data_IF_613801422247
#
_entry.id   IF_613801422247
#
_cell.length_a   1.000
_cell.length_b   1.000
_cell.length_c   1.000
_cell.angle_alpha   90.00
_cell.angle_beta   90.00
_cell.angle_gamma   90.00
#
_symmetry.space_group_name_H-M   'P 1'
#
loop_
_entity.id
_entity.type
_entity.pdbx_description
1 polymer ?
#
# COMPACT_ATOMS: atom_id res chain seq x y z
N UNK A 1 -8.23 -21.54 -26.48
CA UNK A 1 -7.71 -23.06 -26.99
C UNK A 1 -8.89 -24.21 -27.12
N UNK A 2 -9.21 -24.14 -25.47
CA UNK A 2 -10.42 -25.17 -25.02
C UNK A 2 -11.74 -25.29 -25.98
N UNK A 3 -12.04 -24.24 -26.33
CA UNK A 3 -13.37 -24.01 -26.80
C UNK A 3 -13.01 -24.56 -28.24
N UNK A 4 -11.98 -24.24 -28.94
CA UNK A 4 -11.67 -24.95 -30.55
C UNK A 4 -12.28 -26.44 -30.36
N UNK A 5 -11.46 -27.23 -29.12
CA UNK A 5 -11.12 -28.62 -29.23
C UNK A 5 -12.41 -28.76 -28.90
N UNK A 6 -13.15 -28.51 -27.75
CA UNK A 6 -14.72 -29.25 -27.75
C UNK A 6 -15.74 -28.61 -28.86
N UNK A 7 -16.13 -27.47 -29.57
CA UNK A 7 -16.67 -27.01 -30.48
C UNK A 7 -16.54 -27.47 -31.53
N UNK A 8 -15.00 -27.75 -32.29
CA UNK A 8 -15.15 -28.28 -33.74
C UNK A 8 -14.33 -29.03 -33.93
N UNK A 9 -13.74 -29.80 -32.06
CA UNK A 9 -12.56 -30.57 -32.76
C UNK A 9 -10.85 -30.19 -33.13
N UNK A 10 -11.32 -29.20 -33.06
CA UNK A 10 -9.74 -28.41 -33.77
C UNK A 10 -8.42 -28.27 -32.35
N UNK A 11 -7.31 -28.87 -32.59
CA UNK A 11 -6.38 -28.88 -31.51
C UNK A 11 -5.23 -27.59 -32.40
N UNK A 12 -4.98 -26.78 -32.02
CA UNK A 12 -3.87 -25.50 -32.20
C UNK A 12 -3.53 -24.84 -31.18
N UNK A 13 -1.85 -24.63 -31.56
CA UNK A 13 -0.67 -24.57 -30.52
C UNK A 13 -1.40 -22.42 -30.75
N UNK A 14 -1.01 -22.31 -29.19
CA UNK A 14 -1.45 -21.07 -29.45
C UNK A 14 -0.99 -19.84 -30.14
N UNK A 15 0.21 -19.92 -30.29
CA UNK A 15 1.33 -18.97 -31.32
C UNK A 15 0.63 -18.70 -32.50
N UNK A 16 -0.09 -19.79 -33.07
CA UNK A 16 -0.59 -20.63 -34.46
C UNK A 16 -2.25 -19.32 -34.19
N UNK A 17 -2.78 -19.76 -32.68
CA UNK A 17 -4.00 -18.78 -32.80
C UNK A 17 -3.80 -17.41 -32.61
N UNK A 18 -2.93 -17.01 -32.04
CA UNK A 18 -2.57 -15.60 -31.92
C UNK A 18 -2.34 -14.88 -33.18
N UNK A 19 -1.35 -15.59 -34.24
CA UNK A 19 -1.35 -15.42 -35.40
C UNK A 19 -2.49 -15.14 -35.90
N UNK A 20 -3.43 -16.01 -36.25
CA UNK A 20 -4.79 -15.73 -36.69
C UNK A 20 -5.71 -14.61 -36.53
N UNK A 21 -5.99 -14.56 -35.20
CA UNK A 21 -6.83 -13.13 -34.55
C UNK A 21 -5.55 -11.90 -35.24
N UNK A 22 -4.22 -11.73 -35.00
CA UNK A 22 -3.53 -10.75 -35.59
C UNK A 22 -4.02 -10.17 -36.98
N UNK A 23 -3.68 -11.64 -38.00
CA UNK A 23 -4.12 -11.43 -39.16
C UNK A 23 -5.74 -10.88 -39.64
N UNK A 24 -6.75 -11.19 -38.74
CA UNK A 24 -7.71 -10.83 -39.37
C UNK A 24 -8.16 -9.81 -38.50
N UNK A 25 -7.51 -9.49 -37.16
CA UNK A 25 -8.13 -8.48 -36.58
C UNK A 25 -9.25 -8.48 -35.37
N UNK A 26 -8.54 -9.79 -35.00
CA UNK A 26 -9.77 -10.18 -34.34
C UNK A 26 -9.25 -9.95 -32.65
N UNK A 27 -8.61 -9.19 -32.06
CA UNK A 27 -8.05 -8.79 -30.57
C UNK A 27 -9.39 -8.20 -30.13
N UNK A 28 -9.91 -8.57 -29.34
CA UNK A 28 -10.50 -8.27 -27.64
C UNK A 28 -10.27 -6.81 -27.63
N UNK A 29 -11.37 -5.68 -27.98
CA UNK A 29 -10.87 -4.59 -27.54
C UNK A 29 -10.25 -4.05 -26.12
N UNK A 30 -10.95 -4.63 -25.00
CA UNK A 30 -10.31 -4.79 -23.44
C UNK A 30 -8.81 -5.11 -23.25
N UNK A 31 -8.24 -5.52 -24.81
CA UNK A 31 -6.30 -5.83 -24.70
C UNK A 31 -5.88 -4.44 -25.51
N UNK A 32 -6.47 -4.17 -26.24
CA UNK A 32 -5.73 -2.67 -26.23
C UNK A 32 -5.20 -1.80 -25.25
N UNK A 33 -3.83 -2.20 -24.85
CA UNK A 33 -2.80 -1.18 -24.38
C UNK A 33 -3.53 0.58 -24.59
N UNK A 34 -4.08 0.63 -23.18
CA UNK A 34 -4.07 2.32 -23.38
C UNK A 34 -2.74 2.75 -24.21
N UNK A 35 -2.05 3.80 -24.99
CA UNK A 35 -1.10 4.10 -24.98
C UNK A 35 -1.11 5.23 -23.45
N UNK A 36 0.40 4.09 -22.90
CA UNK A 36 0.39 5.24 -21.61
C UNK A 36 1.17 6.32 -22.57
N UNK A 37 0.43 7.48 -22.22
CA UNK A 37 0.74 9.04 -22.22
C UNK A 37 2.04 9.36 -21.27
N UNK A 38 3.11 10.03 -21.41
CA UNK A 38 4.51 9.58 -21.05
C UNK A 38 4.19 10.61 -19.32
N UNK A 39 3.55 9.76 -18.23
CA UNK A 39 3.37 10.74 -17.38
C UNK A 39 4.48 9.97 -16.46
N UNK A 40 5.54 9.32 -17.03
CA UNK A 40 6.69 8.95 -16.51
C UNK A 40 7.76 9.44 -15.89
N UNK A 41 7.77 10.58 -16.77
CA UNK A 41 9.12 11.10 -16.93
C UNK A 41 8.94 12.55 -15.17
N UNK A 42 7.72 12.75 -15.31
CA UNK A 42 7.43 13.22 -14.03
C UNK A 42 7.07 12.74 -12.73
N UNK A 43 7.44 11.69 -12.63
CA UNK A 43 7.19 10.69 -11.61
C UNK A 43 9.07 10.32 -11.05
N UNK A 44 9.52 10.34 -11.73
CA UNK A 44 10.78 9.89 -11.84
C UNK A 44 11.97 11.01 -10.79
N UNK A 45 11.31 12.14 -11.49
CA UNK A 45 11.71 13.30 -10.19
C UNK A 45 11.35 13.18 -9.33
N UNK A 46 10.26 12.82 -8.70
CA UNK A 46 9.87 12.80 -6.86
C UNK A 46 10.02 11.68 -6.23
N UNK A 47 10.86 10.60 -6.62
CA UNK A 47 11.03 9.54 -6.38
C UNK A 47 12.48 9.97 -5.62
N UNK A 48 12.55 9.27 -4.32
CA UNK A 48 13.60 9.87 -2.95
C UNK A 48 14.28 8.41 -2.63
N UNK A 49 15.40 8.66 -2.29
CA UNK A 49 16.29 7.55 -1.79
C UNK A 49 15.62 6.81 -0.64
N UNK A 50 16.54 5.87 -0.76
CA UNK A 50 15.43 4.76 0.49
C UNK A 50 16.66 5.12 1.74
N UNK A 51 16.42 5.83 2.92
CA UNK A 51 17.40 6.26 3.76
C UNK A 51 17.23 5.01 4.94
N UNK A 52 16.42 4.58 4.91
CA UNK A 52 16.11 3.68 6.17
C UNK A 52 17.32 2.39 5.83
N UNK A 53 17.66 1.85 4.99
CA UNK A 53 18.31 0.50 4.33
C UNK A 53 17.89 -0.61 5.30
N UNK A 54 16.93 -0.55 4.89
CA UNK A 54 16.49 -2.31 6.28
C UNK A 54 16.93 -2.31 7.56
N UNK A 55 17.02 -0.62 8.06
CA UNK A 55 16.99 -0.46 9.48
C UNK A 55 16.10 0.46 9.98
N UNK A 56 14.77 -0.63 10.71
CA UNK A 56 13.49 -0.73 10.74
C UNK A 56 13.22 -0.16 12.16
N UNK A 57 14.61 -0.10 12.77
CA UNK A 57 14.84 -0.13 14.13
C UNK A 57 15.00 1.58 14.75
N UNK A 58 13.98 2.08 15.66
CA UNK A 58 14.43 3.55 16.36
C UNK A 58 14.08 3.62 17.63
N UNK A 59 14.97 4.07 18.23
CA UNK A 59 14.93 4.16 19.96
C UNK A 59 14.66 5.48 20.06
N UNK A 60 13.52 6.47 19.41
CA UNK A 60 12.82 7.19 19.80
C UNK A 60 11.77 7.53 19.18
N UNK A 61 10.32 7.50 19.77
CA UNK A 61 9.43 7.65 19.01
C UNK A 61 8.66 9.04 17.90
N UNK A 62 8.59 9.02 17.40
CA UNK A 62 8.15 9.74 16.05
C UNK A 62 9.76 10.36 15.32
N UNK A 63 10.46 9.27 15.47
CA UNK A 63 11.73 9.81 14.43
C UNK A 63 11.57 9.01 13.11
N UNK A 64 11.04 7.96 13.00
CA UNK A 64 10.80 7.35 11.57
C UNK A 64 9.24 6.60 11.36
N UNK A 65 8.59 6.96 10.29
CA UNK A 65 7.06 6.62 10.27
C UNK A 65 7.56 5.80 9.25
N UNK A 66 6.36 4.51 8.64
CA UNK A 66 6.50 3.99 7.91
C UNK A 66 4.84 3.96 7.89
N UNK A 67 4.87 4.18 5.98
CA UNK A 67 2.66 4.86 5.54
C UNK A 67 2.82 3.75 4.23
N UNK A 68 1.71 3.28 4.31
CA UNK A 68 1.09 2.24 2.53
C UNK A 68 -0.23 2.36 2.70
N UNK A 69 -0.77 1.70 1.55
CA UNK A 69 -2.03 1.51 1.32
C UNK A 69 -2.21 0.24 0.84
N UNK A 70 -3.13 0.15 1.84
CA UNK A 70 -3.68 -1.81 1.75
C UNK A 70 -5.25 -1.79 1.37
N UNK A 71 -5.48 -2.72 0.46
CA UNK A 71 -6.90 -3.12 0.23
C UNK A 71 -7.61 -4.22 0.93
N UNK A 72 -8.98 -3.58 1.23
CA UNK A 72 -9.79 -4.16 2.01
C UNK A 72 -11.07 -5.19 0.84
N UNK A 73 -10.99 -6.09 0.59
CA UNK A 73 -11.37 -6.54 0.28
C UNK A 73 -13.06 -7.92 0.52
N UNK A 74 -13.93 -7.26 0.41
CA UNK A 74 -15.00 -8.93 0.73
C UNK A 74 -16.04 -9.29 -0.41
N UNK A 75 -16.17 -10.17 -0.85
CA UNK A 75 -17.28 -10.63 -1.70
C UNK A 75 -17.29 -9.59 -3.48
N UNK A 76 -16.10 -8.92 -3.33
CA UNK A 76 -15.74 -8.32 -4.95
C UNK A 76 -16.01 -6.95 -4.37
N UNK A 77 -16.37 -6.23 -3.46
CA UNK A 77 -16.39 -4.94 -3.15
C UNK A 77 -15.13 -4.75 -2.72
N UNK A 78 -15.07 -3.81 -2.43
CA UNK A 78 -13.36 -2.91 -2.04
C UNK A 78 -13.36 -1.31 -1.12
N UNK A 79 -12.56 -1.10 -0.85
CA UNK A 79 -12.32 -0.33 0.26
C UNK A 79 -10.33 -0.24 0.37
N UNK A 80 -10.28 0.97 0.77
CA UNK A 80 -8.77 1.23 0.73
C UNK A 80 -8.64 1.80 2.03
N UNK A 81 -7.36 1.52 2.91
CA UNK A 81 -6.97 1.65 3.97
C UNK A 81 -5.66 2.10 4.15
N UNK A 82 -5.44 3.71 4.12
CA UNK A 82 -4.46 4.33 4.09
C UNK A 82 -4.07 4.27 5.56
N UNK A 83 -2.49 3.97 6.24
CA UNK A 83 -2.22 3.83 7.19
C UNK A 83 -0.36 4.54 7.62
N UNK A 84 -0.49 4.85 8.85
CA UNK A 84 0.97 5.38 9.38
C UNK A 84 1.40 4.87 10.58
N UNK A 85 2.03 4.24 10.83
CA UNK A 85 2.81 3.50 12.02
C UNK A 85 3.79 4.19 12.30
N UNK A 86 4.30 4.68 13.35
CA UNK A 86 5.92 4.87 14.31
C UNK A 86 6.41 3.28 14.36
N UNK A 87 7.47 3.33 13.72
CA UNK A 87 8.76 2.20 13.49
C UNK A 87 9.51 2.00 15.16
N UNK A 88 9.11 3.00 16.00
CA UNK A 88 9.37 3.04 17.52
C UNK A 88 8.79 1.87 18.17
N UNK A 89 7.50 1.98 18.23
CA UNK A 89 6.57 1.00 18.86
C UNK A 89 5.45 0.06 18.01
N UNK A 90 5.39 0.38 16.65
CA UNK A 90 4.30 0.11 16.08
C UNK A 90 2.94 0.42 15.96
N UNK A 91 2.85 1.50 16.69
CA UNK A 91 1.43 2.34 16.85
C UNK A 91 1.23 2.96 15.70
N UNK A 92 -0.12 2.74 15.28
CA UNK A 92 -0.59 3.20 14.30
C UNK A 92 -0.96 4.59 14.82
N UNK A 93 -0.21 6.22 14.06
CA UNK A 93 -0.44 6.73 14.57
C UNK A 93 -1.97 7.79 13.80
N UNK A 94 -2.46 7.22 12.37
CA UNK A 94 -3.39 7.58 11.98
C UNK A 94 -3.54 6.34 10.79
N UNK A 95 -5.14 6.72 10.56
CA UNK A 95 -5.37 6.04 9.54
C UNK A 95 -6.23 6.31 8.57
N UNK A 96 -7.06 6.33 7.80
CA UNK A 96 -8.18 6.78 6.92
C UNK A 96 -8.73 5.50 5.78
N UNK A 97 -10.40 5.19 5.93
CA UNK A 97 -10.52 4.15 4.87
C UNK A 97 -11.29 5.08 4.06
N UNK A 98 -11.34 4.77 2.86
CA UNK A 98 -12.11 5.29 1.57
C UNK A 98 -12.22 3.74 0.55
N UNK A 99 -13.53 4.17 -0.50
CA UNK A 99 -14.09 3.70 -1.28
C UNK A 99 -12.46 3.62 -2.59
N UNK A 100 -11.88 5.27 -2.74
CA UNK A 100 -11.00 5.44 -3.69
C UNK A 100 -9.60 5.76 -2.86
N UNK A 101 -8.63 5.13 -4.23
CA UNK A 101 -7.34 4.74 -4.18
C UNK A 101 -6.86 5.89 -4.74
N UNK A 102 -7.33 7.68 -4.22
CA UNK A 102 -6.71 8.58 -4.61
C UNK A 102 -5.67 8.98 -3.72
N UNK A 103 -5.27 10.73 -4.13
CA UNK A 103 -4.25 11.34 -3.14
C UNK A 103 -4.91 12.03 -1.90
N UNK A 104 -6.08 12.21 -2.24
CA UNK A 104 -6.63 12.75 -1.21
C UNK A 104 -6.59 11.76 0.03
N UNK A 105 -7.02 10.42 -0.22
CA UNK A 105 -6.92 9.12 1.31
C UNK A 105 -5.55 9.42 2.15
N UNK A 106 -4.63 9.84 0.95
CA UNK A 106 -3.22 9.58 1.96
C UNK A 106 -2.78 10.64 2.28
N UNK A 107 -3.06 12.10 1.86
CA UNK A 107 -3.37 13.13 1.85
C UNK A 107 -3.64 13.75 3.73
N UNK A 108 -4.79 13.14 3.52
CA UNK A 108 -5.42 12.92 4.85
C UNK A 108 -5.05 12.30 6.01
N UNK A 109 -4.95 11.23 5.58
CA UNK A 109 -3.94 10.05 6.46
C UNK A 109 -2.64 11.15 7.14
N UNK A 110 -1.48 11.49 5.95
CA UNK A 110 -0.75 12.19 6.84
C UNK A 110 -1.09 13.50 7.38
N UNK A 111 -2.06 14.11 7.31
CA UNK A 111 -2.60 15.61 7.65
C UNK A 111 -3.07 15.03 9.48
N UNK A 112 -3.60 14.37 9.20
CA UNK A 112 -4.24 14.00 10.76
C UNK A 112 -2.95 13.40 11.47
N UNK A 113 -1.74 12.59 10.81
CA UNK A 113 -0.53 12.41 11.80
C UNK A 113 -0.34 13.05 12.46
N UNK A 114 0.39 14.36 11.46
CA UNK A 114 0.38 15.59 11.77
C UNK A 114 0.08 16.67 12.89
N UNK A 115 -1.38 16.58 12.67
CA UNK A 115 -2.31 17.09 13.75
C UNK A 115 -1.78 16.91 15.34
N UNK A 116 -1.83 15.78 14.99
CA UNK A 116 -1.32 14.57 16.25
C UNK A 116 -0.23 15.11 17.00
N UNK A 117 0.68 15.24 16.44
CA UNK A 117 1.51 15.87 17.13
C UNK A 117 2.11 17.14 16.94
N UNK A 118 2.99 17.51 18.62
CA UNK A 118 3.05 18.90 18.50
C UNK A 118 4.15 19.36 17.73
N UNK A 119 5.13 18.60 17.23
CA UNK A 119 6.27 18.94 16.47
C UNK A 119 6.79 17.65 15.68
N UNK A 120 7.13 17.36 14.67
CA UNK A 120 7.30 16.39 12.94
C UNK A 120 8.79 16.85 12.72
N UNK A 121 8.98 17.75 12.84
CA UNK A 121 10.57 18.43 11.77
C UNK A 121 11.15 17.09 12.31
N UNK A 122 12.10 16.88 11.51
CA UNK A 122 12.92 15.89 10.98
C UNK A 122 12.71 14.62 11.34
N UNK A 123 11.36 14.38 11.45
CA UNK A 123 10.67 12.99 11.22
C UNK A 123 11.13 12.42 9.80
N UNK A 124 11.61 11.16 9.29
CA UNK A 124 11.53 10.19 8.26
C UNK A 124 10.16 9.48 7.92
N UNK A 125 9.70 10.17 6.90
CA UNK A 125 8.44 9.54 6.61
C UNK A 125 8.52 8.55 5.51
N UNK A 126 8.82 7.28 5.53
CA UNK A 126 9.12 6.11 4.73
C UNK A 126 7.76 5.72 3.76
N UNK A 127 7.91 5.27 2.87
CA UNK A 127 6.91 4.70 1.66
C UNK A 127 7.38 3.74 0.56
N UNK A 128 6.59 3.25 -0.26
CA UNK A 128 6.81 2.43 -1.41
C UNK A 128 6.53 3.89 -2.44
N UNK A 129 6.77 3.56 -3.88
CA UNK A 129 7.31 4.33 -4.84
C UNK A 129 5.80 4.87 -5.33
N UNK A 130 3.94 4.54 -4.53
CA UNK A 130 3.03 4.46 -5.54
C UNK A 130 2.77 6.27 -5.98
N UNK A 131 1.90 6.04 -6.89
CA UNK A 131 1.49 7.60 -7.31
C UNK A 131 1.08 8.44 -6.74
N UNK A 132 0.22 8.20 -5.08
CA UNK A 132 0.24 9.02 -3.68
C UNK A 132 1.39 10.00 -3.46
N UNK A 133 2.42 9.16 -3.12
CA UNK A 133 3.86 9.21 -2.57
C UNK A 133 4.66 10.19 -3.19
N UNK A 134 4.41 9.70 -4.84
CA UNK A 134 5.17 10.78 -5.76
C UNK A 134 4.40 12.12 -6.42
N UNK A 135 3.26 12.16 -5.31
CA UNK A 135 2.71 13.51 -6.37
C UNK A 135 3.65 15.04 -5.27
N UNK A 136 2.93 15.97 -5.86
CA UNK A 136 3.42 17.15 -5.53
C UNK A 136 3.04 17.62 -4.46
N UNK A 137 1.82 17.80 -4.48
CA UNK A 137 0.95 17.91 -2.97
C UNK A 137 1.39 17.14 -2.11
N UNK A 138 1.93 15.72 -2.56
CA UNK A 138 2.24 15.18 -0.53
C UNK A 138 3.80 15.64 -0.72
N UNK A 139 5.03 16.08 -1.48
CA UNK A 139 6.08 16.64 -1.14
C UNK A 139 5.59 17.84 -0.80
N UNK A 140 5.36 18.71 -1.15
CA UNK A 140 4.71 20.11 -0.28
C UNK A 140 4.16 19.78 1.32
N UNK A 141 3.64 18.65 1.46
CA UNK A 141 2.95 18.73 2.75
C UNK A 141 4.65 17.98 4.07
N UNK A 142 5.16 17.67 3.20
CA UNK A 142 5.85 17.28 4.03
C UNK A 142 7.29 17.69 3.99
N UNK A 143 7.49 18.70 2.76
CA UNK A 143 8.48 19.67 3.32
C UNK A 143 8.21 20.93 3.88
N UNK A 144 6.39 21.32 3.79
CA UNK A 144 6.47 22.83 4.75
C UNK A 144 6.73 22.18 6.47
N UNK A 145 6.42 20.91 6.73
CA UNK A 145 6.51 20.29 8.05
C UNK A 145 7.90 19.57 8.21
N UNK A 146 9.02 19.95 7.52
CA UNK A 146 10.06 19.62 8.01
C UNK A 146 10.42 18.24 8.16
N UNK A 147 9.58 17.24 6.79
CA UNK A 147 9.16 15.58 7.31
C UNK A 147 10.62 15.30 6.13
N UNK A 148 11.12 14.61 6.40
CA UNK A 148 12.27 13.97 5.26
C UNK A 148 11.73 13.02 4.36
N UNK A 149 11.57 12.88 3.43
CA UNK A 149 10.77 11.75 2.69
C UNK A 149 11.83 10.34 2.44
N UNK A 150 12.02 9.06 2.49
CA UNK A 150 12.54 8.05 2.14
C UNK A 150 11.51 6.76 1.36
N UNK A 151 11.75 6.84 0.36
CA UNK A 151 10.95 5.38 -0.36
C UNK A 151 11.55 4.46 -0.30
N UNK A 152 11.02 3.14 -0.29
CA UNK A 152 11.69 1.47 -0.58
C UNK A 152 12.36 1.36 -2.46
N UNK A 153 12.81 1.45 -2.42
CA UNK A 153 13.27 0.42 -4.01
C UNK A 153 12.71 -0.01 -4.92
N UNK A 154 12.57 0.35 -5.71
CA UNK A 154 11.91 -0.32 -6.78
C UNK A 154 11.96 -1.82 -6.66
N UNK A 155 10.39 -2.80 -7.19
CA UNK A 155 11.21 -4.29 -6.72
C UNK A 155 11.24 -4.82 -5.85
N UNK A 156 11.74 -4.07 -5.08
CA UNK A 156 12.13 -4.82 -3.49
C UNK A 156 11.34 -4.34 -2.35
N UNK A 157 10.42 -5.52 -2.23
CA UNK A 157 9.72 -5.44 -1.01
C UNK A 157 9.87 -5.72 0.99
N UNK A 158 11.52 -5.74 0.44
CA UNK A 158 12.24 -6.04 1.76
C UNK A 158 12.22 -4.64 2.66
N UNK A 159 12.21 -3.98 1.80
CA UNK A 159 12.37 -2.27 1.93
C UNK A 159 11.19 -1.57 2.80
N UNK A 160 9.83 -2.86 2.08
CA UNK A 160 8.78 -1.66 3.13
C UNK A 160 8.13 -2.74 4.57
N UNK A 161 9.19 -4.22 4.68
CA UNK A 161 8.59 -5.21 5.67
C UNK A 161 7.81 -5.01 6.82
N UNK A 162 8.24 -3.91 7.60
CA UNK A 162 7.23 -3.72 8.36
C UNK A 162 5.77 -3.18 8.41
N UNK A 163 5.69 -2.22 7.67
CA UNK A 163 4.00 -2.10 7.11
C UNK A 163 3.44 -3.04 6.73
N UNK A 164 3.79 -3.58 5.64
CA UNK A 164 3.52 -4.45 5.25
C UNK A 164 2.89 -6.17 5.60
N UNK A 165 3.79 -6.33 6.93
CA UNK A 165 3.93 -7.12 8.01
C UNK A 165 2.73 -7.20 9.09
N UNK A 166 2.75 -5.77 9.48
CA UNK A 166 1.58 -5.13 10.10
C UNK A 166 0.01 -5.00 9.14
N UNK A 167 -0.39 -4.35 8.02
CA UNK A 167 -1.32 -5.16 7.13
C UNK A 167 -1.37 -6.67 7.22
N UNK A 168 -0.10 -7.39 6.77
CA UNK A 168 -0.69 -8.95 6.61
C UNK A 168 -1.33 -9.34 8.02
N UNK A 169 -1.15 -8.67 9.19
CA UNK A 169 -1.69 -9.38 10.49
C UNK A 169 -2.77 -8.67 10.70
N UNK A 170 -3.07 -7.47 10.35
CA UNK A 170 -4.13 -7.02 10.53
C UNK A 170 -5.67 -7.90 9.75
N UNK A 171 -5.34 -8.29 8.33
CA UNK A 171 -6.02 -8.69 7.77
C UNK A 171 -6.22 -10.45 7.88
N UNK A 172 -5.03 -10.86 8.89
CA UNK A 172 -5.13 -12.17 9.64
C UNK A 172 -5.98 -12.32 10.78
N UNK A 173 -5.86 -11.09 11.52
CA UNK A 173 -6.80 -11.60 12.79
C UNK A 173 -8.15 -10.66 12.83
N UNK A 174 -8.28 -10.04 11.84
CA UNK A 174 -9.76 -9.30 11.35
C UNK A 174 -10.76 -10.52 9.93
N UNK A 175 -10.27 -10.94 9.38
CA UNK A 175 -10.44 -11.83 8.16
C UNK A 175 -10.78 -13.02 8.88
N UNK A 176 -10.46 -13.96 9.58
CA UNK A 176 -9.93 -15.01 9.39
C UNK A 176 -10.49 -15.70 10.80
N UNK A 177 -10.52 -14.32 11.28
CA UNK A 177 -11.27 -15.11 13.14
C UNK A 177 -12.76 -14.65 13.38
N UNK A 178 -13.26 -13.88 12.36
CA UNK A 178 -14.61 -13.30 12.42
C UNK A 178 -15.76 -13.55 11.22
N UNK A 179 -17.36 -13.96 11.86
CA UNK A 179 -17.85 -13.78 10.37
C UNK A 179 -18.25 -12.66 9.99
N UNK A 180 -17.65 -11.97 8.66
CA UNK A 180 -17.89 -10.78 7.89
C UNK A 180 -18.97 -10.79 7.09
N UNK A 181 -19.90 -10.04 7.07
CA UNK A 181 -21.28 -10.21 6.44
C UNK A 181 -20.96 -8.73 5.18
N UNK A 182 -20.81 -8.13 5.44
CA UNK A 182 -20.46 -7.35 4.52
C UNK A 182 -19.23 -6.45 4.45
N UNK A 183 -18.89 -5.90 3.15
CA UNK A 183 -17.80 -4.75 3.31
C UNK A 183 -17.81 -3.36 4.50
N UNK A 184 -19.17 -3.02 4.81
CA UNK A 184 -19.46 -2.13 6.02
C UNK A 184 -18.96 -2.76 7.25
N UNK A 185 -19.15 -4.08 7.72
CA UNK A 185 -19.00 -4.68 8.97
C UNK A 185 -17.51 -5.47 8.88
N UNK A 186 -16.72 -5.60 8.07
CA UNK A 186 -15.04 -5.50 7.79
C UNK A 186 -14.91 -4.11 8.02
N UNK A 187 -15.01 -2.97 7.55
CA UNK A 187 -14.44 -1.87 7.93
C UNK A 187 -14.75 -1.24 9.15
N UNK A 188 -16.00 -1.89 10.06
CA UNK A 188 -15.98 -1.44 11.37
C UNK A 188 -14.93 -2.36 12.35
N UNK A 189 -15.09 -3.94 11.69
CA UNK A 189 -13.78 -4.66 12.64
C UNK A 189 -12.41 -4.35 12.62
N UNK A 190 -12.16 -3.57 11.26
CA UNK A 190 -10.97 -3.14 11.15
C UNK A 190 -10.62 -2.10 12.02
N UNK A 191 -11.40 -0.82 12.24
CA UNK A 191 -11.10 0.10 12.87
C UNK A 191 -11.02 -0.29 14.43
N UNK A 192 -12.04 -1.36 14.61
CA UNK A 192 -11.99 -1.88 16.14
C UNK A 192 -10.73 -2.71 16.36
N UNK A 193 -10.35 -3.41 15.55
CA UNK A 193 -9.06 -4.05 15.38
C UNK A 193 -7.98 -2.88 16.03
N UNK A 194 -7.78 -1.50 15.01
CA UNK A 194 -6.96 -1.04 15.44
C UNK A 194 -6.71 -0.50 16.28
N UNK A 195 -7.94 0.02 17.42
CA UNK A 195 -7.93 -0.13 18.18
C UNK A 195 -7.54 -0.84 19.20
N UNK A 196 -7.90 -1.70 19.28
CA UNK A 196 -7.32 -2.86 19.84
C UNK A 196 -5.75 -3.20 19.91
N UNK A 197 -5.26 -2.63 18.99
CA UNK A 197 -3.87 -3.16 18.32
C UNK A 197 -3.38 -1.85 19.53
N UNK A 198 -3.46 -0.81 19.37
CA UNK A 198 -3.07 0.24 19.94
C UNK A 198 -3.19 0.58 21.19
N UNK A 199 -3.81 -0.58 22.30
CA UNK A 199 -4.31 -0.25 23.67
C UNK A 199 -4.00 -1.09 24.27
N UNK A 200 -4.47 -2.20 23.73
CA UNK A 200 -4.79 -3.81 24.28
C UNK A 200 -3.55 -5.03 24.09
N UNK A 201 -3.52 -4.99 22.99
CA UNK A 201 -2.73 -6.22 22.21
C UNK A 201 -1.28 -5.99 22.93
N UNK A 202 -1.23 -7.38 22.87
CA UNK A 202 0.58 -7.36 23.69
C UNK A 202 1.44 -7.72 21.91
N UNK A 203 2.03 -6.69 22.02
CA UNK A 203 3.51 -6.81 20.94
C UNK A 203 4.40 -7.37 22.07
N UNK A 204 5.21 -8.28 21.17
CA UNK A 204 5.97 -9.06 21.85
C UNK A 204 7.60 -7.91 21.76
N UNK A 205 8.45 -8.04 23.19
CA UNK A 205 9.51 -7.03 22.94
C UNK A 205 10.40 -7.47 22.18
N UNK A 206 11.06 -6.76 21.20
CA UNK A 206 12.25 -6.93 20.74
C UNK A 206 12.83 -7.52 21.11
N UNK A 207 13.59 -7.99 21.81
CA UNK A 207 15.14 -8.89 22.63
C UNK A 207 16.13 -8.66 21.55
N UNK A 208 16.61 -7.31 22.05
CA UNK A 208 17.82 -6.63 21.15
C UNK A 208 18.87 -7.72 22.33
N UNK A 209 19.01 -8.95 21.33
CA UNK A 209 20.18 -9.40 20.96
C UNK A 209 21.67 -8.90 20.74
N UNK A 210 22.26 -8.49 21.90
CA UNK A 210 23.52 -7.40 21.68
C UNK A 210 24.36 -8.82 21.18
N UNK A 211 24.75 -8.83 20.10
CA UNK A 211 26.27 -9.87 19.73
C UNK A 211 27.16 -8.79 19.54
#
# INVERSE_FOLDING_TARGET
MEGLKIKYGVVMNGKKVLRIMRKYNLMAEYIRKSKKKNKNERIEDNVKPNLLNRNFTTDVPNKVWDTDVTYLIFKGSRAYLSTIIDLYDRKVISYKISKHNDNKLVMDTLNEAISKRKDVSGLILHSDQGFQYTSYEYKAICESNGITISMARKGTPIDDSPIESWHSLLKKETLYNNNITSLENYIILVEEWIKFYNTTRIKGKKVNKKR
#
